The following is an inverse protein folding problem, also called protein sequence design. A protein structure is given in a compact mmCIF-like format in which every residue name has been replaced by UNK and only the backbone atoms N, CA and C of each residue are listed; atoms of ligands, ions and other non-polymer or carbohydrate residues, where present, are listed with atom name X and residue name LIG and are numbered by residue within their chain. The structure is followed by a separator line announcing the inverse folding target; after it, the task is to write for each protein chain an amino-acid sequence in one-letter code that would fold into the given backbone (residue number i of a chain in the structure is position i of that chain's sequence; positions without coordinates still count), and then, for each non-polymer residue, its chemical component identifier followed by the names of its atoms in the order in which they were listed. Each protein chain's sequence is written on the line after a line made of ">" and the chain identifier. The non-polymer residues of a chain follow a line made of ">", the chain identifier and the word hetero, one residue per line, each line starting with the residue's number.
data_IF_078800825312
#
_entry.id   IF_078800825312
#
_cell.length_a   1.000
_cell.length_b   1.000
_cell.length_c   1.000
_cell.angle_alpha   90.00
_cell.angle_beta   90.00
_cell.angle_gamma   90.00
#
_symmetry.space_group_name_H-M   'P 1'
#
loop_
_entity.id
_entity.type
_entity.pdbx_description
1 polymer ?
#
# COMPACT_ATOMS: atom_id res chain seq x y z
N UNK A 1 -15.18 -22.09 -0.80
CA UNK A 1 -14.82 -20.96 -2.35
C UNK A 1 -13.87 -19.97 -1.58
N UNK A 2 -12.88 -20.28 -2.82
CA UNK A 2 -11.60 -19.43 -2.90
C UNK A 2 -12.29 -17.61 -3.36
N UNK A 3 -11.98 -17.10 -2.13
CA UNK A 3 -12.52 -15.71 -2.57
C UNK A 3 -11.28 -15.03 -3.25
N UNK A 4 -11.40 -14.29 -4.49
CA UNK A 4 -10.71 -13.94 -5.22
C UNK A 4 -10.91 -12.60 -5.69
N UNK A 5 -9.71 -11.98 -5.54
CA UNK A 5 -9.46 -10.18 -5.37
C UNK A 5 -9.19 -9.91 -6.65
N UNK A 6 -9.78 -9.40 -7.66
CA UNK A 6 -9.27 -9.26 -9.21
C UNK A 6 -9.03 -7.36 -8.91
N UNK A 7 -9.14 -7.01 -8.03
CA UNK A 7 -9.00 -5.08 -8.28
C UNK A 7 -8.62 -4.89 -6.86
N UNK A 8 -7.86 -3.69 -6.78
CA UNK A 8 -7.51 -3.60 -5.52
C UNK A 8 -8.26 -3.05 -4.46
N UNK A 9 -9.56 -1.77 -4.79
CA UNK A 9 -10.40 -1.30 -4.65
C UNK A 9 -11.46 -2.71 -4.13
N UNK A 10 -11.16 -3.73 -4.19
CA UNK A 10 -12.16 -4.60 -3.71
C UNK A 10 -11.69 -5.66 -2.24
N UNK A 11 -10.40 -5.03 -1.91
CA UNK A 11 -9.59 -5.12 -0.72
C UNK A 11 -10.09 -4.58 0.50
N UNK A 12 -10.49 -4.87 1.64
CA UNK A 12 -10.53 -3.71 2.75
C UNK A 12 -8.91 -3.15 2.76
N UNK A 13 -8.60 -2.15 3.61
CA UNK A 13 -7.61 -1.57 4.10
C UNK A 13 -7.07 -2.66 5.06
N UNK A 14 -7.69 -2.98 5.89
CA UNK A 14 -7.34 -3.84 6.65
C UNK A 14 -6.29 -4.74 6.60
N UNK A 15 -7.22 -5.51 5.36
CA UNK A 15 -6.31 -6.93 4.44
C UNK A 15 -5.27 -6.45 3.63
N UNK A 16 -5.04 -5.18 2.89
CA UNK A 16 -3.88 -5.39 2.06
C UNK A 16 -2.93 -5.70 2.68
N UNK A 17 -1.92 -5.03 4.06
CA UNK A 17 -0.82 -5.35 4.11
C UNK A 17 -0.32 -7.09 4.16
N UNK A 18 -1.74 -7.60 4.95
CA UNK A 18 -1.71 -8.97 5.15
C UNK A 18 -1.42 -9.77 3.67
N UNK A 19 -1.94 -9.39 2.59
CA UNK A 19 -1.83 -9.76 1.56
C UNK A 19 -0.62 -9.16 0.91
N UNK A 20 0.29 -8.39 1.21
CA UNK A 20 1.16 -7.97 0.19
C UNK A 20 2.51 -8.65 0.97
N UNK A 21 3.23 -9.85 -0.33
CA UNK A 21 3.80 -9.97 -0.37
C UNK A 21 5.53 -9.15 -1.30
N UNK A 22 5.78 -8.79 -0.05
CA UNK A 22 6.68 -7.13 -1.13
C UNK A 22 8.15 -8.23 -1.23
N UNK A 23 8.84 -8.14 -2.18
CA UNK A 23 9.97 -8.22 -2.36
C UNK A 23 11.09 -6.92 -1.94
N UNK A 24 12.59 -7.59 -2.19
CA UNK A 24 13.28 -6.42 -2.23
C UNK A 24 13.23 -5.23 -3.50
N UNK A 25 13.19 -5.40 -4.81
CA UNK A 25 12.53 -4.63 -5.35
C UNK A 25 11.69 -3.85 -5.18
N UNK A 26 10.40 -4.68 -5.09
CA UNK A 26 9.00 -4.11 -4.46
C UNK A 26 9.32 -2.97 -3.59
N UNK A 27 10.08 -3.41 -2.28
CA UNK A 27 10.82 -2.71 -1.02
C UNK A 27 11.23 -1.03 -1.89
N UNK A 28 12.47 -1.06 -2.48
CA UNK A 28 12.77 -0.31 -3.40
C UNK A 28 11.55 1.17 -3.85
N UNK A 29 10.90 -0.19 -4.63
CA UNK A 29 9.21 1.41 -5.11
C UNK A 29 8.74 1.62 -4.25
N UNK A 30 8.63 0.94 -3.14
CA UNK A 30 7.62 1.47 -1.68
C UNK A 30 8.62 2.68 -1.23
N UNK A 31 10.04 2.58 -0.87
CA UNK A 31 10.69 3.71 -0.79
C UNK A 31 10.60 4.89 -1.65
N UNK A 32 10.71 4.39 -2.58
CA UNK A 32 11.09 5.62 -4.00
C UNK A 32 9.14 6.56 -3.43
N UNK A 33 8.04 5.54 -3.20
CA UNK A 33 6.79 6.06 -3.60
C UNK A 33 6.87 7.31 -2.25
N UNK A 34 7.17 6.56 -0.95
CA UNK A 34 7.24 7.40 0.38
C UNK A 34 7.86 8.49 0.37
N UNK A 35 8.82 8.43 -1.03
CA UNK A 35 9.47 9.94 -0.90
C UNK A 35 9.18 11.23 -1.18
N UNK A 36 9.22 12.38 -1.07
CA UNK A 36 9.14 13.63 -1.38
C UNK A 36 9.11 13.87 -2.54
N UNK A 37 9.37 13.28 -3.52
CA UNK A 37 10.16 13.44 -4.16
C UNK A 37 9.10 12.95 -5.51
N UNK A 38 9.27 13.17 -7.16
CA UNK A 38 7.65 13.13 -7.79
C UNK A 38 8.30 11.77 -8.38
N UNK A 39 7.57 10.43 -8.06
CA UNK A 39 8.28 9.64 -8.79
C UNK A 39 7.06 8.80 -10.16
N UNK A 40 7.36 8.35 -11.32
CA UNK A 40 6.84 7.62 -12.01
C UNK A 40 7.15 5.92 -11.60
N UNK A 41 5.72 5.60 -12.06
CA UNK A 41 5.41 4.06 -11.71
C UNK A 41 4.80 3.49 -13.14
N UNK A 42 6.13 2.58 -13.80
CA UNK A 42 5.31 2.12 -14.98
C UNK A 42 5.77 0.74 -14.86
N UNK A 43 4.57 0.00 -15.57
CA UNK A 43 4.34 -1.41 -16.20
C UNK A 43 3.14 -2.11 -16.77
N UNK A 44 2.87 -3.09 -16.64
CA UNK A 44 1.74 -4.08 -17.83
C UNK A 44 0.63 -3.74 -16.94
N UNK A 45 -0.54 -4.22 -17.18
CA UNK A 45 -1.91 -4.18 -17.08
C UNK A 45 -2.07 -5.25 -15.79
N UNK A 46 -2.52 -4.97 -14.79
CA UNK A 46 -2.80 -5.76 -13.59
C UNK A 46 -1.35 -6.39 -12.80
N UNK A 47 -0.57 -5.43 -12.83
CA UNK A 47 0.86 -6.51 -12.07
C UNK A 47 1.03 -5.60 -10.81
N UNK A 48 -0.18 -5.18 -10.55
CA UNK A 48 -0.22 -4.38 -8.86
C UNK A 48 0.25 -3.31 -8.35
N UNK A 49 0.48 -2.01 -9.35
CA UNK A 49 0.81 -0.57 -9.32
C UNK A 49 -0.51 0.45 -8.69
N UNK A 50 -1.53 -0.25 -8.68
CA UNK A 50 -2.05 0.43 -7.52
C UNK A 50 -2.26 -0.33 -6.13
N UNK A 51 -2.40 -1.29 -6.47
CA UNK A 51 -1.48 -2.46 -5.02
C UNK A 51 -0.13 -1.31 -4.21
N UNK A 52 0.97 -1.54 -4.78
CA UNK A 52 2.06 -0.81 -4.26
C UNK A 52 1.51 0.73 -3.68
N UNK A 53 1.38 1.52 -4.56
CA UNK A 53 0.51 2.90 -3.93
C UNK A 53 -0.13 2.90 -2.76
N UNK A 54 -0.80 1.75 -2.62
CA UNK A 54 -1.61 1.70 -1.93
C UNK A 54 -1.27 0.90 -0.09
N UNK A 55 -0.60 0.35 -0.01
CA UNK A 55 0.96 -0.36 0.44
C UNK A 55 1.56 0.88 1.47
N UNK A 56 2.26 1.73 0.32
CA UNK A 56 2.94 2.84 0.44
C UNK A 56 2.18 3.86 1.35
N UNK A 57 1.12 4.07 1.18
CA UNK A 57 0.15 5.06 1.93
C UNK A 57 -0.11 4.55 3.36
N UNK A 58 -0.54 2.97 3.11
CA UNK A 58 -0.86 2.36 4.64
C UNK A 58 0.55 2.44 5.81
N UNK A 59 1.40 2.49 4.63
CA UNK A 59 3.34 2.28 5.54
C UNK A 59 3.42 3.67 6.18
N UNK A 60 2.96 4.90 5.47
CA UNK A 60 3.19 6.45 5.72
C UNK A 60 1.78 6.64 6.98
N UNK A 61 0.63 6.18 6.70
CA UNK A 61 -0.14 6.88 7.54
C UNK A 61 0.41 5.77 9.21
N UNK A 62 0.95 4.33 8.96
CA UNK A 62 1.22 3.91 10.35
C UNK A 62 2.58 4.44 10.80
N UNK A 63 3.45 5.16 10.03
CA UNK A 63 4.69 6.01 10.46
C UNK A 63 4.40 7.13 11.03
N UNK A 64 3.17 8.06 10.43
CA UNK A 64 2.82 9.28 10.83
C UNK A 64 2.73 9.31 12.57
N UNK A 65 2.70 9.79 13.38
CA UNK A 65 2.53 10.36 14.94
C UNK A 65 0.75 10.16 14.75
N UNK A 66 0.43 11.48 14.06
CA UNK A 66 -1.01 11.89 14.11
C UNK A 66 -1.85 11.14 14.06
N UNK A 67 -1.36 9.85 13.12
CA UNK A 67 -2.56 8.62 12.98
C UNK A 67 -2.91 7.65 14.51
N UNK A 68 -1.61 7.63 15.35
CA UNK A 68 -1.43 7.17 16.36
C UNK A 68 -2.86 7.30 17.54
N UNK A 69 -3.41 8.28 17.56
CA UNK A 69 -3.97 9.01 18.19
C UNK A 69 -5.47 9.00 17.91
N UNK A 70 -5.76 8.10 16.97
CA UNK A 70 -7.49 8.12 16.04
C UNK A 70 -8.20 7.25 17.12
N UNK A 71 -7.28 6.64 18.46
CA UNK A 71 -8.27 5.59 19.26
C UNK A 71 -8.38 6.60 20.63
N UNK A 72 -8.76 7.82 20.44
CA UNK A 72 -8.62 8.73 21.56
C UNK A 72 -10.03 9.45 20.94
N UNK A 73 -10.15 9.53 19.77
CA UNK A 73 -11.86 10.79 19.31
C UNK A 73 -12.53 9.20 19.59
N UNK A 74 -13.35 9.32 20.55
CA UNK A 74 -14.75 8.73 20.66
C UNK A 74 -15.41 9.79 19.68
#
# INVERSE_FOLDING_TARGET
>A
MSEFYLRTESIKQADILGLSVVNEADRKILNALKSNEPCLLEGSRGTGKSFLMRVAELELEDESPLCQDRSRLN
#
